data_IF_335151642240
#
_entry.id   IF_335151642240
#
_cell.length_a   1.000
_cell.length_b   1.000
_cell.length_c   1.000
_cell.angle_alpha   90.00
_cell.angle_beta   90.00
_cell.angle_gamma   90.00
#
_symmetry.space_group_name_H-M   'P 1'
#
loop_
_entity.id
_entity.type
_entity.pdbx_description
1 polymer ?
#
# COMPACT_ATOMS: atom_id res chain seq x y z
N UNK A 1 -7.29 1.69 -78.83
CA UNK A 1 -6.23 2.37 -78.04
C UNK A 1 -6.79 2.95 -77.09
N UNK A 2 -7.13 2.38 -75.68
CA UNK A 2 -7.28 3.24 -74.46
C UNK A 2 -6.13 3.60 -73.49
N UNK A 3 -6.09 4.76 -72.56
CA UNK A 3 -5.16 5.13 -72.22
C UNK A 3 -5.92 6.03 -70.90
N UNK A 4 -5.43 5.10 -69.50
CA UNK A 4 -6.13 5.33 -68.49
C UNK A 4 -4.52 6.17 -68.08
N UNK A 5 -5.43 7.12 -67.47
CA UNK A 5 -4.42 8.01 -66.48
C UNK A 5 -4.16 7.78 -65.03
N UNK A 6 -3.56 6.89 -64.13
CA UNK A 6 -3.44 6.23 -63.30
C UNK A 6 -2.65 7.54 -61.88
N UNK A 7 -3.64 8.06 -61.27
CA UNK A 7 -3.30 8.99 -60.19
C UNK A 7 -2.96 8.44 -58.92
N UNK A 8 -1.28 8.07 -58.62
CA UNK A 8 -0.73 7.43 -57.13
C UNK A 8 -1.19 8.71 -56.20
N UNK A 9 -1.78 8.69 -54.80
CA UNK A 9 -1.57 9.08 -53.98
C UNK A 9 -0.51 8.82 -53.01
N UNK A 10 0.44 9.86 -52.37
CA UNK A 10 1.66 9.23 -52.04
C UNK A 10 0.68 9.78 -50.39
N UNK A 11 0.93 8.91 -49.39
CA UNK A 11 0.68 9.27 -48.31
C UNK A 11 2.10 9.08 -47.24
N UNK A 12 2.38 10.22 -47.15
CA UNK A 12 3.54 10.70 -45.97
C UNK A 12 3.25 10.49 -44.50
N UNK A 13 3.79 9.35 -44.46
CA UNK A 13 3.25 8.74 -42.68
C UNK A 13 4.14 9.53 -41.93
N UNK A 14 4.09 10.39 -41.30
CA UNK A 14 4.42 11.05 -40.33
C UNK A 14 5.29 10.10 -38.92
N UNK A 15 6.45 9.68 -38.78
CA UNK A 15 6.77 9.04 -37.70
C UNK A 15 7.24 10.01 -36.35
N UNK A 16 6.22 10.23 -35.97
CA UNK A 16 6.37 11.04 -34.43
C UNK A 16 6.96 10.16 -33.52
N UNK A 17 8.37 10.44 -33.59
CA UNK A 17 9.13 9.77 -32.14
C UNK A 17 8.21 10.55 -30.78
N UNK A 18 7.71 9.37 -30.37
CA UNK A 18 7.10 9.81 -28.86
C UNK A 18 8.59 9.71 -27.90
N UNK A 19 9.52 10.99 -27.70
CA UNK A 19 10.53 10.57 -26.87
C UNK A 19 9.67 9.84 -25.37
N UNK A 20 10.01 8.77 -25.21
CA UNK A 20 9.62 8.02 -23.82
C UNK A 20 10.01 9.05 -22.46
N UNK A 21 9.32 9.79 -22.03
CA UNK A 21 10.02 10.84 -20.73
C UNK A 21 10.68 9.73 -19.77
N UNK A 22 12.10 9.64 -19.47
CA UNK A 22 12.24 8.46 -19.05
C UNK A 22 12.01 9.08 -17.47
N UNK A 23 11.19 8.07 -16.94
CA UNK A 23 10.33 8.43 -15.43
C UNK A 23 11.75 8.45 -14.61
N UNK A 24 11.30 9.66 -13.75
CA UNK A 24 13.18 9.79 -13.20
C UNK A 24 12.99 9.51 -11.68
N UNK A 25 13.77 8.14 -12.01
CA UNK A 25 14.15 6.91 -11.00
C UNK A 25 15.08 7.38 -10.56
N UNK A 26 15.35 7.85 -9.48
CA UNK A 26 16.18 7.10 -8.06
C UNK A 26 16.41 7.79 -6.97
N UNK A 27 15.20 8.42 -6.44
CA UNK A 27 15.14 9.04 -5.10
C UNK A 27 13.99 8.59 -4.22
N UNK A 28 13.16 7.63 -4.21
CA UNK A 28 12.40 7.22 -3.13
C UNK A 28 12.60 5.74 -2.59
N UNK A 29 13.88 5.94 -2.53
CA UNK A 29 14.66 4.81 -1.51
C UNK A 29 15.03 5.20 -0.39
N UNK A 30 14.07 4.88 0.83
CA UNK A 30 14.37 5.07 2.09
C UNK A 30 14.59 3.30 2.81
N UNK A 31 15.39 3.72 4.04
CA UNK A 31 16.04 2.86 4.86
C UNK A 31 14.54 2.88 6.11
N UNK A 32 14.69 1.74 6.12
CA UNK A 32 13.65 1.50 7.68
C UNK A 32 14.77 0.45 8.41
N UNK A 33 14.28 0.53 9.94
CA UNK A 33 15.14 -0.52 10.88
C UNK A 33 14.90 -2.10 10.44
N UNK A 34 14.36 -2.32 9.55
CA UNK A 34 13.87 -3.84 8.61
C UNK A 34 14.79 -4.31 7.63
N UNK A 35 15.19 -3.04 6.21
CA UNK A 35 15.28 -2.81 4.82
C UNK A 35 15.39 -1.70 4.22
N UNK A 36 15.71 -1.35 3.28
CA UNK A 36 15.19 -0.25 2.73
C UNK A 36 14.06 -0.90 1.84
N UNK A 37 13.30 0.17 1.39
CA UNK A 37 11.90 0.44 0.72
C UNK A 37 12.10 0.98 -0.55
N UNK A 38 11.67 0.76 -1.98
CA UNK A 38 11.48 1.75 -2.59
C UNK A 38 10.11 2.44 -2.70
N UNK A 39 9.25 3.64 -2.74
CA UNK A 39 8.43 3.85 -2.81
C UNK A 39 7.91 4.64 -4.36
N UNK A 40 6.87 5.43 -4.74
CA UNK A 40 6.75 5.82 -5.80
C UNK A 40 6.69 7.47 -5.14
N UNK A 41 7.12 8.74 -6.12
CA UNK A 41 6.76 10.18 -6.02
C UNK A 41 5.71 10.76 -7.16
N UNK A 42 4.65 11.00 -6.48
CA UNK A 42 3.30 11.09 -7.77
C UNK A 42 2.72 12.72 -6.97
N UNK A 43 2.82 13.78 -7.87
CA UNK A 43 2.99 15.13 -7.85
C UNK A 43 3.72 15.71 -6.58
N UNK A 44 2.88 16.23 -5.21
CA UNK A 44 3.46 16.48 -4.01
C UNK A 44 3.98 15.89 -2.81
N UNK A 45 3.43 14.69 -2.89
CA UNK A 45 3.95 13.72 -2.09
C UNK A 45 4.75 12.49 -2.83
N UNK A 46 5.33 11.75 -1.59
CA UNK A 46 6.25 10.94 -1.50
C UNK A 46 5.37 9.77 -0.86
N UNK A 47 5.17 8.49 -1.33
CA UNK A 47 4.64 7.33 -1.10
C UNK A 47 5.04 5.87 -0.74
N UNK A 48 5.16 5.48 0.40
CA UNK A 48 5.71 4.07 0.26
C UNK A 48 4.33 3.14 0.72
N UNK A 49 4.40 2.10 0.24
CA UNK A 49 2.56 1.41 0.37
C UNK A 49 3.15 -0.44 0.36
N UNK A 50 2.46 -0.83 1.45
CA UNK A 50 2.80 -2.49 1.82
C UNK A 50 4.44 -2.62 2.58
N UNK A 51 4.09 -2.04 3.22
CA UNK A 51 5.79 -2.00 4.68
C UNK A 51 5.18 -2.82 5.33
N UNK A 52 5.41 -4.15 5.59
CA UNK A 52 5.50 -5.04 6.49
C UNK A 52 5.85 -4.52 7.89
N UNK A 53 4.59 -4.50 8.88
CA UNK A 53 4.89 -4.14 10.80
C UNK A 53 5.26 -4.81 11.69
N UNK A 54 4.61 -6.20 10.33
CA UNK A 54 4.80 -7.19 11.63
C UNK A 54 5.04 -8.52 10.75
N UNK A 55 5.18 -9.81 11.16
CA UNK A 55 5.22 -10.93 10.55
C UNK A 55 4.20 -11.54 10.40
N UNK A 56 3.84 -12.18 8.92
CA UNK A 56 2.23 -12.76 8.56
C UNK A 56 1.71 -13.49 9.53
N UNK A 57 0.49 -13.14 10.46
CA UNK A 57 -0.11 -13.95 11.17
C UNK A 57 -0.92 -15.38 10.89
N UNK A 58 0.29 -16.27 10.22
CA UNK A 58 -0.63 -17.36 9.23
C UNK A 58 0.19 -18.87 9.99
N UNK A 59 -1.02 -19.76 10.30
CA UNK A 59 0.07 -20.84 10.74
C UNK A 59 -0.35 -20.59 12.21
N UNK A 60 1.23 -21.05 12.71
CA UNK A 60 1.28 -20.69 14.26
C UNK A 60 1.08 -19.79 14.74
N UNK A 61 0.88 -18.67 14.31
CA UNK A 61 1.10 -17.32 14.60
C UNK A 61 -0.51 -16.79 14.29
N UNK A 62 -1.26 -17.63 13.32
CA UNK A 62 -2.54 -17.21 13.91
C UNK A 62 -3.24 -17.52 15.55
N UNK A 63 -4.17 -16.31 15.66
CA UNK A 63 -4.19 -16.13 17.10
C UNK A 63 -3.71 -15.66 18.04
N UNK A 64 -2.60 -15.28 18.15
CA UNK A 64 -1.34 -14.93 18.92
C UNK A 64 -1.20 -13.61 18.77
N UNK A 65 -0.56 -12.42 19.68
CA UNK A 65 0.26 -11.46 19.33
C UNK A 65 0.89 -11.00 18.11
N UNK A 66 0.60 -10.01 17.44
CA UNK A 66 1.94 -9.92 16.24
C UNK A 66 3.06 -9.82 16.66
N UNK A 67 4.09 -10.76 15.84
CA UNK A 67 5.62 -10.87 15.75
C UNK A 67 5.84 -9.46 15.35
N UNK A 68 7.01 -9.23 15.26
CA UNK A 68 7.83 -8.53 14.59
C UNK A 68 8.40 -8.85 13.11
N UNK A 69 8.28 -7.94 12.56
CA UNK A 69 8.45 -8.17 11.16
C UNK A 69 9.87 -8.55 11.03
N UNK A 70 10.38 -9.50 10.00
CA UNK A 70 11.28 -10.13 9.48
C UNK A 70 12.43 -8.82 8.88
N UNK A 71 13.77 -8.83 8.94
CA UNK A 71 14.43 -8.01 8.28
C UNK A 71 14.62 -8.63 6.77
N UNK A 72 14.87 -7.59 6.11
CA UNK A 72 14.93 -8.23 4.46
C UNK A 72 16.36 -7.54 3.85
N UNK A 73 17.15 -8.11 3.06
CA UNK A 73 18.24 -7.71 2.04
C UNK A 73 17.73 -7.26 0.89
N UNK A 74 18.25 -6.28 0.66
CA UNK A 74 18.01 -5.52 -0.55
C UNK A 74 17.11 -4.40 -0.55
N UNK A 75 16.10 -4.09 -1.64
CA UNK A 75 15.08 -2.95 -1.53
C UNK A 75 14.27 -3.81 -1.65
N UNK A 76 13.00 -3.64 -1.32
CA UNK A 76 11.56 -4.12 -0.75
C UNK A 76 10.87 -3.17 -2.26
N UNK A 77 10.01 -3.46 -2.96
CA UNK A 77 9.18 -2.93 -3.58
C UNK A 77 7.91 -2.47 -2.31
N UNK A 78 8.01 -1.25 -2.57
CA UNK A 78 7.15 -0.32 -1.74
C UNK A 78 5.91 0.61 -2.60
N UNK A 79 5.90 0.20 -3.74
CA UNK A 79 4.83 1.25 -4.75
C UNK A 79 3.53 0.72 -5.10
N UNK A 80 3.06 -0.20 -4.30
CA UNK A 80 1.71 -0.97 -3.97
C UNK A 80 1.18 -1.14 -2.52
N UNK A 81 0.40 -1.13 -2.34
CA UNK A 81 -0.56 -1.40 -1.27
C UNK A 81 -0.24 -3.28 -1.21
N UNK A 82 0.28 -3.91 0.30
CA UNK A 82 0.03 -5.05 0.70
C UNK A 82 -1.45 -5.34 0.31
N UNK A 83 -1.55 -6.64 0.67
CA UNK A 83 -2.58 -7.21 1.03
C UNK A 83 -3.70 -6.92 1.75
N UNK A 84 -5.24 -6.93 1.99
CA UNK A 84 -6.18 -6.38 2.39
C UNK A 84 -6.37 -7.61 3.60
N UNK A 85 -6.75 -7.28 5.30
CA UNK A 85 -6.84 -8.97 5.73
C UNK A 85 -8.28 -9.53 5.40
N UNK A 86 -8.36 -10.64 5.80
CA UNK A 86 -9.19 -11.34 5.60
C UNK A 86 -10.80 -10.64 5.74
N UNK A 87 -11.39 -10.57 4.74
CA UNK A 87 -12.91 -10.41 4.90
C UNK A 87 -13.52 -10.31 3.54
N UNK A 88 -14.58 -10.32 3.48
CA UNK A 88 -16.21 -10.57 2.31
C UNK A 88 -16.02 -9.58 1.79
N UNK A 89 -15.57 -8.18 2.30
CA UNK A 89 -15.98 -7.17 1.68
C UNK A 89 -16.99 -6.27 2.38
N UNK A 90 -17.54 -4.93 2.71
CA UNK A 90 -19.05 -3.90 3.09
C UNK A 90 -19.45 -3.80 2.19
N UNK A 91 -20.88 -3.82 2.45
CA UNK A 91 -22.34 -3.25 1.39
C UNK A 91 -22.05 -1.87 0.69
N UNK A 92 -21.10 -0.93 1.53
CA UNK A 92 -21.06 0.37 1.12
C UNK A 92 -19.91 1.10 1.20
N UNK A 93 -19.25 1.75 0.18
CA UNK A 93 -18.77 1.76 -1.19
C UNK A 93 -17.60 0.53 -1.19
N UNK A 94 -17.58 -0.36 -2.15
CA UNK A 94 -17.09 -1.92 -2.02
C UNK A 94 -15.50 -1.62 -1.21
N UNK A 95 -15.74 -2.09 -0.35
CA UNK A 95 -14.51 -2.50 0.89
C UNK A 95 -14.02 -3.75 0.14
N UNK A 96 -12.73 -3.90 0.06
CA UNK A 96 -11.32 -4.82 -0.27
C UNK A 96 -12.02 -6.50 0.00
N UNK A 97 -11.91 -7.22 -0.83
CA UNK A 97 -13.01 -8.67 -0.77
C UNK A 97 -10.94 -9.23 -0.79
N UNK A 98 -10.86 -10.09 0.46
CA UNK A 98 -9.51 -10.74 0.64
C UNK A 98 -9.67 -11.67 1.39
N UNK A 99 -9.35 -13.46 1.45
CA UNK A 99 -9.04 -14.17 1.97
C UNK A 99 -7.34 -14.10 2.81
N UNK A 100 -6.42 -13.21 2.22
CA UNK A 100 -5.20 -13.12 2.07
C UNK A 100 -4.58 -12.54 3.96
N UNK A 101 -4.19 -13.72 4.69
CA UNK A 101 -3.94 -13.39 6.33
C UNK A 101 -2.52 -12.22 6.32
N UNK A 102 -2.18 -13.16 5.44
CA UNK A 102 -0.43 -11.58 5.43
C UNK A 102 -0.87 -10.58 4.86
N UNK A 103 -1.17 -9.68 5.99
CA UNK A 103 -2.13 -8.44 5.97
C UNK A 103 -1.39 -7.05 6.65
N UNK A 104 -0.38 -7.47 7.57
CA UNK A 104 0.02 -6.96 8.42
C UNK A 104 0.84 -5.86 7.73
N UNK A 105 0.31 -4.92 7.11
CA UNK A 105 1.02 -3.98 6.10
C UNK A 105 0.43 -2.57 6.62
N UNK A 106 1.72 -1.55 6.52
CA UNK A 106 0.88 0.14 6.70
C UNK A 106 1.53 0.58 5.00
N UNK A 107 1.10 1.90 5.58
CA UNK A 107 1.08 3.03 4.05
C UNK A 107 1.96 4.03 4.80
N UNK A 108 2.94 4.87 4.20
CA UNK A 108 3.45 6.20 4.55
C UNK A 108 3.21 7.05 3.63
N UNK A 109 2.69 8.19 3.66
CA UNK A 109 2.73 9.37 2.64
C UNK A 109 3.64 10.46 3.30
N UNK A 110 4.15 11.14 2.61
CA UNK A 110 4.73 12.23 3.03
C UNK A 110 4.90 13.58 2.18
N UNK A 111 4.81 14.88 1.81
CA UNK A 111 5.09 16.03 1.35
C UNK A 111 6.52 15.61 0.75
N UNK A 112 6.96 15.83 -0.58
CA UNK A 112 7.67 16.24 -1.14
C UNK A 112 8.67 17.43 -1.00
N UNK A 113 8.01 18.61 -0.47
CA UNK A 113 8.58 19.53 0.01
C UNK A 113 9.67 19.38 1.39
N UNK A 114 10.80 20.15 0.85
CA UNK A 114 11.85 20.16 2.22
C UNK A 114 11.37 20.38 3.17
N UNK A 115 11.68 19.85 4.50
CA UNK A 115 10.91 20.44 5.88
C UNK A 115 12.37 20.98 6.70
N UNK A 116 12.27 22.20 7.59
CA UNK A 116 13.49 22.50 8.50
C UNK A 116 13.42 21.66 9.74
N UNK A 117 12.36 21.09 9.87
CA UNK A 117 11.77 20.65 11.32
C UNK A 117 11.19 19.14 11.08
N UNK A 118 10.98 18.47 11.75
CA UNK A 118 10.51 16.97 11.63
C UNK A 118 8.68 17.05 11.58
N UNK A 119 8.04 16.79 10.57
CA UNK A 119 6.88 16.79 10.45
C UNK A 119 6.00 15.77 11.68
N UNK A 120 5.11 16.20 11.93
CA UNK A 120 4.12 15.96 12.61
C UNK A 120 3.19 14.77 11.99
N UNK A 121 3.23 13.00 12.89
CA UNK A 121 3.10 12.27 12.17
C UNK A 121 1.40 11.90 12.40
N UNK A 122 0.11 11.45 11.03
CA UNK A 122 -1.21 11.05 11.80
C UNK A 122 -0.74 9.80 11.31
N UNK A 123 -0.74 8.46 12.14
CA UNK A 123 -1.70 7.53 12.10
C UNK A 123 -3.36 7.53 11.88
N UNK A 124 -3.66 6.80 10.96
CA UNK A 124 -4.78 6.45 10.66
C UNK A 124 -5.40 4.93 10.61
N UNK A 125 -6.11 4.54 11.47
CA UNK A 125 -6.92 3.60 11.92
C UNK A 125 -8.72 3.33 11.65
N UNK A 126 -8.51 2.35 9.87
CA UNK A 126 -9.53 2.18 9.29
C UNK A 126 -11.01 2.10 10.18
N UNK A 127 -12.11 2.32 9.64
CA UNK A 127 -13.26 1.95 10.62
C UNK A 127 -13.35 0.62 10.15
N UNK A 128 -14.64 -0.09 9.92
CA UNK A 128 -15.16 -1.27 9.45
C UNK A 128 -15.62 -2.44 10.63
N UNK A 129 -15.82 -1.67 11.98
CA UNK A 129 -16.17 -2.35 12.97
C UNK A 129 -15.90 -3.90 13.63
N UNK A 130 -14.41 -3.59 12.99
CA UNK A 130 -13.67 -4.92 13.22
C UNK A 130 -13.55 -5.89 12.03
N UNK A 131 -15.17 -6.13 11.21
CA UNK A 131 -14.77 -6.90 10.42
C UNK A 131 -14.49 -6.72 8.87
N UNK A 132 -14.53 -5.46 8.34
CA UNK A 132 -13.92 -4.93 6.96
C UNK A 132 -13.15 -3.87 7.38
N UNK A 133 -12.44 -3.82 5.97
CA UNK A 133 -11.55 -2.55 5.90
C UNK A 133 -10.17 -2.76 5.23
N UNK A 134 -9.26 -1.51 5.21
CA UNK A 134 -7.79 -1.55 4.81
C UNK A 134 -7.37 -0.27 4.86
N UNK A 135 -5.84 -0.10 5.28
CA UNK A 135 -5.30 1.45 5.25
C UNK A 135 -5.05 1.87 3.78
N UNK A 136 -5.38 1.11 3.02
CA UNK A 136 -5.39 1.24 1.45
C UNK A 136 -6.87 2.06 0.82
N UNK A 137 -7.81 1.63 2.08
CA UNK A 137 -9.07 2.28 1.30
C UNK A 137 -9.35 3.84 1.37
N UNK A 138 -7.99 4.69 1.77
CA UNK A 138 -8.46 6.08 2.34
C UNK A 138 -7.03 7.01 1.41
N UNK A 139 -7.48 7.73 0.56
CA UNK A 139 -6.06 8.52 -0.21
C UNK A 139 -5.86 9.26 1.17
N UNK A 140 -4.64 9.28 1.02
CA UNK A 140 -3.88 10.23 2.40
C UNK A 140 -3.19 11.59 1.36
N UNK A 141 -3.27 11.36 0.05
CA UNK A 141 -2.15 12.84 -0.13
C UNK A 141 -2.38 14.10 -0.41
N UNK A 142 -3.70 13.96 -0.06
CA UNK A 142 -4.10 15.89 0.56
C UNK A 142 -4.17 16.20 1.29
N UNK A 143 -4.44 15.36 2.19
CA UNK A 143 -4.02 15.16 3.74
C UNK A 143 -2.51 15.92 3.85
N UNK A 144 -1.87 15.01 3.30
CA UNK A 144 -0.40 15.16 3.65
C UNK A 144 -0.05 16.49 2.71
N UNK A 145 -0.20 16.28 1.88
CA UNK A 145 0.09 17.80 0.98
C UNK A 145 -0.46 18.97 1.55
N UNK A 146 -1.65 18.88 2.11
CA UNK A 146 -2.26 20.06 2.72
C UNK A 146 -2.03 20.98 3.63
N UNK A 147 -2.02 19.44 4.54
CA UNK A 147 -1.83 19.83 6.28
C UNK A 147 -0.01 19.55 6.93
N UNK A 148 0.96 19.86 5.22
CA UNK A 148 2.40 19.16 5.45
C UNK A 148 2.51 18.13 7.26
N UNK A 149 1.48 17.25 6.75
CA UNK A 149 1.97 16.45 7.57
C UNK A 149 2.26 14.61 6.76
N UNK A 150 3.40 13.95 7.77
CA UNK A 150 3.31 12.46 7.66
C UNK A 150 1.89 11.63 7.70
N UNK A 151 1.44 10.64 7.07
CA UNK A 151 -0.25 10.02 6.84
C UNK A 151 0.62 8.79 6.78
N UNK A 152 -0.43 7.80 7.85
CA UNK A 152 0.43 6.52 7.96
C UNK A 152 -1.18 6.23 8.02
N UNK A 153 -1.48 5.05 7.19
CA UNK A 153 -2.11 4.20 7.18
C UNK A 153 -2.01 2.34 7.44
N UNK A 154 -2.68 2.15 7.94
CA UNK A 154 -2.62 0.74 8.63
C UNK A 154 -3.29 -0.24 8.84
N UNK A 155 -3.48 -1.91 7.92
CA UNK A 155 -4.47 -2.61 7.97
C UNK A 155 -3.55 -3.62 9.49
N UNK A 156 -4.97 -3.93 9.88
CA UNK A 156 -5.07 -4.41 11.11
C UNK A 156 -5.52 -5.88 11.39
N UNK A 157 -5.64 -6.83 12.13
CA UNK A 157 -6.64 -8.06 11.41
C UNK A 157 -8.00 -8.06 12.20
N UNK A 158 -9.05 -8.71 11.71
CA UNK A 158 -10.81 -8.43 11.37
C UNK A 158 -11.25 -9.78 11.65
N UNK A 159 -12.50 -9.73 12.35
CA UNK A 159 -13.17 -10.76 12.41
C UNK A 159 -12.66 -11.55 13.56
N UNK A 160 -13.60 -12.68 13.31
CA UNK A 160 -12.49 -13.73 14.46
C UNK A 160 -10.73 -13.90 14.09
N UNK A 161 -10.07 -13.87 13.26
CA UNK A 161 -8.61 -13.72 12.87
C UNK A 161 -7.94 -12.53 13.72
N UNK A 162 -8.62 -11.17 14.11
CA UNK A 162 -8.24 -10.14 15.28
C UNK A 162 -8.94 -10.30 16.15
N UNK A 163 -9.88 -10.97 16.19
CA UNK A 163 -10.90 -10.46 18.02
C UNK A 163 -11.08 -12.01 18.51
N UNK A 164 -10.90 -13.23 17.94
CA UNK A 164 -11.66 -14.43 18.61
C UNK A 164 -10.84 -14.95 20.17
N UNK A 165 -11.47 -14.53 20.89
CA UNK A 165 -11.41 -14.44 22.49
C UNK A 165 -12.01 -15.86 22.65
N UNK A 166 -11.61 -17.05 23.29
CA UNK A 166 -11.60 -18.40 23.59
C UNK A 166 -10.81 -19.20 24.33
N UNK A 167 -11.04 -20.10 25.40
CA UNK A 167 -10.11 -20.79 26.50
C UNK A 167 -9.54 -21.38 25.80
N UNK A 168 -9.73 -22.36 25.11
CA UNK A 168 -8.33 -23.40 24.41
C UNK A 168 -7.12 -22.32 23.60
N UNK A 169 -7.48 -20.93 23.33
CA UNK A 169 -6.18 -20.26 22.79
C UNK A 169 -5.36 -19.76 24.10
N UNK A 170 -6.03 -20.05 25.48
CA UNK A 170 -4.95 -19.30 26.86
C UNK A 170 -3.95 -19.70 27.06
N UNK A 171 -4.17 -20.78 26.75
CA UNK A 171 -2.61 -22.08 27.00
C UNK A 171 -1.71 -20.97 26.14
N UNK A 172 -1.72 -20.32 24.87
CA UNK A 172 -0.49 -19.43 24.19
C UNK A 172 -0.96 -17.84 24.62
N UNK A 173 -1.17 -17.36 26.20
CA UNK A 173 -1.33 -16.28 26.56
C UNK A 173 -2.60 -15.33 26.73
N UNK A 174 -2.89 -14.11 27.09
CA UNK A 174 -4.54 -13.66 26.72
C UNK A 174 -4.53 -13.89 25.28
N UNK A 175 -6.18 -14.25 25.04
CA UNK A 175 -7.15 -14.02 24.29
C UNK A 175 -7.75 -13.78 23.69
N UNK A 176 -8.00 -12.89 22.58
CA UNK A 176 -8.84 -12.16 21.97
C UNK A 176 -7.96 -10.74 21.63
N UNK A 177 -8.15 -9.33 20.99
CA UNK A 177 -7.49 -8.53 21.05
C UNK A 177 -6.08 -8.42 20.02
N UNK A 178 -6.20 -10.04 18.77
CA UNK A 178 -4.92 -9.28 18.15
C UNK A 178 -4.78 -8.69 16.99
N UNK A 179 -6.00 -8.01 16.99
CA UNK A 179 -6.28 -6.67 15.96
C UNK A 179 -5.06 -5.89 15.77
#
# INVERSE_FOLDING_TARGET
MVVTLGLTAATVAATGSVAAAAEHGDNSVVRTDKGAVRGTATGPVRAFRGIPYAAAPTGDRRWTPPAPAARWSGVRDATRPGSACPQTGSVRPAGPRSSNEDCLYLNVTAPRTPAAEPRAVMVYLHGGDHTDGSGAMHGAQQLAARGDVIVVTVNYRLSALGYLAHPALEARGESGNYG
#
